data_IF_014293846379
#
_entry.id   IF_014293846379
#
_cell.length_a   1.000
_cell.length_b   1.000
_cell.length_c   1.000
_cell.angle_alpha   90.00
_cell.angle_beta   90.00
_cell.angle_gamma   90.00
#
_symmetry.space_group_name_H-M   'P 1'
#
loop_
_entity.id
_entity.type
_entity.pdbx_description
1 polymer ?
#
# COMPACT_ATOMS: atom_id res chain seq x y z
N UNK A 1 9.20 -7.75 -3.97
CA UNK A 1 9.18 -6.90 -4.40
C UNK A 1 10.97 -5.91 -4.61
N UNK A 2 11.79 -6.30 -5.64
CA UNK A 2 13.32 -6.04 -5.67
C UNK A 2 13.38 -4.56 -5.80
N UNK A 3 13.96 -4.09 -4.26
CA UNK A 3 14.16 -2.24 -4.35
C UNK A 3 15.32 -1.88 -5.02
N UNK A 4 14.90 -1.05 -5.83
CA UNK A 4 15.21 -0.19 -7.14
C UNK A 4 15.68 1.42 -5.88
N UNK A 5 17.25 1.09 -6.66
CA UNK A 5 17.95 2.40 -6.12
C UNK A 5 17.59 4.14 -7.24
N UNK A 6 17.49 4.99 -6.58
CA UNK A 6 16.71 6.17 -7.12
C UNK A 6 16.98 7.14 -6.03
N UNK A 7 17.17 8.44 -6.92
CA UNK A 7 17.36 9.99 -6.21
C UNK A 7 15.72 10.04 -5.95
N UNK A 8 15.43 10.69 -4.90
CA UNK A 8 14.18 11.26 -3.92
C UNK A 8 14.56 12.21 -3.59
N UNK A 9 13.85 13.87 -3.70
CA UNK A 9 14.14 15.15 -3.44
C UNK A 9 13.97 14.65 -1.66
N UNK A 10 14.92 15.81 -0.96
CA UNK A 10 14.85 15.72 0.38
C UNK A 10 13.22 15.72 1.09
N UNK A 11 12.85 16.87 0.85
CA UNK A 11 11.65 16.89 1.17
C UNK A 11 10.33 15.70 1.00
N UNK A 12 10.42 14.89 0.28
CA UNK A 12 9.68 13.51 -0.49
C UNK A 12 10.25 12.74 0.58
N UNK A 13 11.24 12.35 0.98
CA UNK A 13 12.12 11.65 1.49
C UNK A 13 11.53 11.74 2.99
N UNK A 14 11.58 12.86 3.93
CA UNK A 14 11.13 12.84 5.08
C UNK A 14 9.53 12.97 5.10
N UNK A 15 9.02 13.17 4.04
CA UNK A 15 7.07 12.89 4.14
C UNK A 15 7.07 12.01 4.32
N UNK A 16 8.06 11.00 3.33
CA UNK A 16 7.54 9.50 2.90
C UNK A 16 8.62 8.34 3.13
N UNK A 17 9.04 8.66 4.19
CA UNK A 17 9.66 8.09 4.79
C UNK A 17 9.60 6.48 4.85
N UNK A 18 8.28 6.14 4.91
CA UNK A 18 7.73 4.96 5.20
C UNK A 18 7.50 3.54 4.05
N UNK A 19 8.21 4.47 2.75
CA UNK A 19 8.60 3.94 1.26
C UNK A 19 9.98 3.84 1.36
N UNK A 20 11.04 4.60 2.11
CA UNK A 20 12.18 3.95 2.21
C UNK A 20 12.47 3.11 3.16
N UNK A 21 13.92 2.14 2.58
CA UNK A 21 14.21 1.35 3.09
C UNK A 21 15.82 1.24 3.48
N UNK A 22 16.11 2.15 2.48
CA UNK A 22 17.75 2.79 3.13
C UNK A 22 18.27 4.16 2.45
N UNK A 23 18.57 5.03 3.18
CA UNK A 23 18.89 6.29 3.12
C UNK A 23 20.17 6.14 2.76
N UNK A 24 21.08 6.20 1.53
CA UNK A 24 22.63 6.42 1.43
C UNK A 24 22.47 7.75 1.66
N UNK A 25 23.73 7.83 0.76
CA UNK A 25 24.16 9.45 0.51
C UNK A 25 23.39 10.44 -0.07
N UNK A 26 23.50 11.93 0.82
CA UNK A 26 22.68 12.98 0.29
C UNK A 26 23.44 13.65 -0.79
N UNK A 27 22.60 14.20 -2.30
CA UNK A 27 23.88 14.79 -3.41
C UNK A 27 22.79 16.24 -3.58
N UNK A 28 23.04 17.14 -2.87
CA UNK A 28 22.59 18.55 -2.83
C UNK A 28 21.15 18.57 -2.64
N UNK A 29 20.13 18.46 -3.68
CA UNK A 29 18.81 18.42 -2.48
C UNK A 29 17.95 17.30 -3.24
N UNK A 30 18.80 16.30 -3.13
CA UNK A 30 18.45 14.99 -2.87
C UNK A 30 18.75 13.53 -2.02
N UNK A 31 18.13 12.71 -2.16
CA UNK A 31 18.54 11.53 -1.23
C UNK A 31 18.79 10.18 -2.24
N UNK A 32 20.33 9.83 -2.61
CA UNK A 32 19.97 8.27 -2.87
C UNK A 32 19.47 7.37 -2.10
N UNK A 33 18.35 6.52 -2.33
CA UNK A 33 17.94 6.06 -1.56
C UNK A 33 17.67 4.47 -2.14
N UNK A 34 17.02 3.45 -1.35
CA UNK A 34 16.66 2.37 -1.34
C UNK A 34 14.68 2.35 -1.30
N UNK A 35 14.09 1.88 -2.54
CA UNK A 35 12.73 2.37 -2.11
C UNK A 35 11.98 1.32 -2.36
N UNK A 36 10.70 0.91 -1.81
CA UNK A 36 9.56 0.20 -1.63
C UNK A 36 8.53 0.61 -2.89
N UNK A 37 8.88 -0.25 -4.08
CA UNK A 37 7.67 0.13 -4.89
C UNK A 37 6.56 -0.55 -5.18
N UNK A 38 5.44 0.38 -4.69
CA UNK A 38 4.13 -0.24 -4.89
C UNK A 38 3.36 -0.01 -6.47
N UNK A 39 2.89 -0.98 -6.61
CA UNK A 39 1.98 -1.08 -8.08
C UNK A 39 0.57 -0.37 -7.50
N UNK A 40 0.51 0.43 -8.24
CA UNK A 40 -1.01 1.93 -8.31
C UNK A 40 -2.11 0.01 -8.52
N UNK A 41 -1.87 -0.55 -9.54
CA UNK A 41 -2.84 -1.32 -9.87
C UNK A 41 -2.88 -2.87 -8.79
N UNK A 42 -2.33 -3.04 -7.83
CA UNK A 42 -2.26 -3.61 -6.95
C UNK A 42 -3.02 -3.04 -5.84
N UNK A 43 -2.37 -1.92 -5.43
CA UNK A 43 -3.21 -1.47 -4.26
C UNK A 43 -4.76 -1.45 -4.96
N UNK A 44 -4.91 -0.78 -6.09
CA UNK A 44 -6.08 -0.90 -6.41
C UNK A 44 -7.12 -2.26 -6.37
N UNK A 45 -6.39 -3.06 -6.85
CA UNK A 45 -6.86 -4.53 -6.64
C UNK A 45 -7.13 -5.00 -5.51
N UNK A 46 -6.07 -4.41 -4.24
CA UNK A 46 -6.58 -4.79 -2.46
C UNK A 46 -8.26 -3.97 -2.27
N UNK A 47 -8.04 -3.07 -2.73
CA UNK A 47 -9.01 -2.15 -2.47
C UNK A 47 -10.48 -2.08 -3.02
N UNK A 48 -10.38 -2.99 -4.34
CA UNK A 48 -11.84 -3.54 -4.63
C UNK A 48 -11.96 -3.99 -4.60
N UNK A 49 -11.21 -5.12 -3.84
CA UNK A 49 -11.70 -6.64 -3.08
C UNK A 49 -12.58 -6.00 -1.56
N UNK A 50 -12.01 -5.30 -1.00
CA UNK A 50 -12.63 -4.63 0.09
C UNK A 50 -13.83 -3.85 0.02
N UNK A 51 -14.19 -2.97 -1.23
CA UNK A 51 -15.04 -2.19 -1.46
C UNK A 51 -16.53 -2.96 -1.47
N UNK A 52 -16.36 -4.13 -1.97
CA UNK A 52 -18.05 -5.43 -1.63
C UNK A 52 -18.61 -5.43 -0.43
N UNK A 53 -17.53 -6.17 0.55
CA UNK A 53 -17.69 -6.84 1.36
C UNK A 53 -16.12 -6.63 2.83
N UNK A 54 -16.22 -6.74 3.85
CA UNK A 54 -15.40 -7.26 4.83
C UNK A 54 -14.91 -8.51 4.67
N UNK A 55 -13.28 -8.61 4.78
CA UNK A 55 -12.84 -10.15 4.23
C UNK A 55 -11.64 -10.63 5.73
N UNK A 56 -11.61 -11.82 5.83
CA UNK A 56 -10.17 -12.38 6.43
C UNK A 56 -9.55 -11.98 5.49
N UNK A 57 -7.74 -12.35 6.26
CA UNK A 57 -6.70 -12.56 5.64
C UNK A 57 -6.80 -12.90 4.42
N UNK A 58 -6.94 -14.55 4.68
CA UNK A 58 -6.79 -15.52 3.78
C UNK A 58 -7.70 -15.42 2.41
N UNK A 59 -8.75 -14.59 2.94
CA UNK A 59 -9.89 -14.51 1.50
C UNK A 59 -9.44 -13.07 1.09
N UNK A 60 -8.77 -12.11 1.71
CA UNK A 60 -8.42 -11.40 0.87
C UNK A 60 -7.17 -11.54 0.27
N UNK A 61 -6.28 -12.71 0.53
CA UNK A 61 -4.81 -12.46 -0.21
C UNK A 61 -5.34 -13.58 -1.31
N UNK A 62 -6.18 -14.50 -1.19
CA UNK A 62 -6.61 -15.60 -2.30
C UNK A 62 -7.67 -14.52 -3.47
N UNK A 63 -8.17 -13.26 -2.95
CA UNK A 63 -9.13 -12.69 -4.36
C UNK A 63 -8.42 -11.68 -4.60
N UNK A 64 -7.26 -10.66 -4.07
CA UNK A 64 -6.50 -9.79 -4.44
C UNK A 64 -5.56 -10.04 -5.81
N UNK A 65 -5.49 -11.49 -5.78
CA UNK A 65 -4.47 -12.06 -6.83
C UNK A 65 -3.06 -11.79 -7.03
N UNK A 66 -2.56 -11.13 -5.43
CA UNK A 66 -0.98 -10.65 -5.27
C UNK A 66 -0.13 -12.09 -4.82
N UNK A 67 0.17 -12.45 -6.03
CA UNK A 67 1.22 -13.95 -6.33
C UNK A 67 1.79 -13.86 -5.02
N UNK A 68 2.66 -13.07 -4.57
CA UNK A 68 3.65 -13.56 -3.27
C UNK A 68 3.49 -12.89 -1.96
N UNK A 69 3.40 -13.70 -0.96
CA UNK A 69 2.69 -13.25 0.42
C UNK A 69 3.48 -12.17 0.83
N UNK A 70 4.83 -12.05 0.43
CA UNK A 70 5.19 -10.99 1.08
C UNK A 70 4.97 -9.29 0.30
N UNK A 71 4.87 -9.65 -1.08
CA UNK A 71 4.47 -8.70 -1.41
C UNK A 71 3.11 -7.90 -1.27
N UNK A 72 1.76 -8.76 -0.88
CA UNK A 72 0.67 -8.65 0.03
C UNK A 72 0.49 -8.06 1.16
N UNK A 73 1.27 -8.81 2.06
CA UNK A 73 2.13 -8.28 3.16
C UNK A 73 2.23 -6.61 3.26
N UNK A 74 3.44 -6.27 2.45
CA UNK A 74 3.44 -5.41 2.27
C UNK A 74 2.46 -4.37 1.65
N UNK A 75 1.88 -4.58 1.07
CA UNK A 75 0.46 -3.92 0.24
C UNK A 75 -0.59 -3.36 1.36
N UNK A 76 -0.44 -4.71 2.23
CA UNK A 76 -1.46 -4.61 3.60
C UNK A 76 -1.15 -3.98 4.68
N UNK A 77 0.29 -3.69 4.80
CA UNK A 77 0.62 -2.86 5.71
C UNK A 77 0.29 -1.06 5.55
N UNK A 78 1.04 -1.22 4.02
CA UNK A 78 0.63 0.67 3.28
C UNK A 78 -1.19 0.53 3.64
N UNK A 79 -1.73 -0.34 3.38
CA UNK A 79 -3.22 0.42 3.58
C UNK A 79 -3.58 0.49 4.91
N UNK A 80 -3.32 -0.11 6.02
CA UNK A 80 -3.54 -0.04 7.38
C UNK A 80 -3.02 1.66 7.83
N UNK A 81 -1.38 1.48 7.95
CA UNK A 81 -1.06 2.53 7.99
C UNK A 81 -1.16 3.98 7.32
N UNK A 82 -1.76 3.90 6.26
CA UNK A 82 -2.03 5.05 5.09
C UNK A 82 -3.97 5.52 5.59
N UNK A 83 -4.87 4.59 6.57
CA UNK A 83 -5.92 4.32 7.04
C UNK A 83 -6.73 4.10 5.72
N UNK A 84 -5.77 3.44 4.83
CA UNK A 84 -7.49 2.80 3.85
C UNK A 84 -7.83 1.90 4.13
N UNK A 85 -7.76 1.21 5.14
CA UNK A 85 -8.09 -0.02 5.34
C UNK A 85 -7.89 -0.17 6.75
N UNK A 86 -9.13 -1.11 7.44
CA UNK A 86 -9.12 -0.77 9.20
C UNK A 86 -8.75 -2.64 9.51
N UNK A 87 -8.49 -3.12 10.40
CA UNK A 87 -8.24 -4.65 10.90
C UNK A 87 -9.19 -4.33 12.16
N UNK A 88 -10.02 -5.52 12.56
CA UNK A 88 -10.37 -5.87 13.93
C UNK A 88 -9.81 -6.97 14.12
N UNK A 89 -9.89 -7.70 15.09
CA UNK A 89 -9.82 -9.11 16.10
C UNK A 89 -11.32 -9.73 15.77
N UNK A 90 -11.42 -10.55 15.33
CA UNK A 90 -13.06 -11.38 16.08
C UNK A 90 -12.02 -12.91 15.78
N UNK A 91 -12.55 -13.20 17.38
CA UNK A 91 -11.76 -14.51 17.94
C UNK A 91 -10.42 -14.63 17.06
N UNK A 92 -10.37 -15.90 16.72
CA UNK A 92 -8.85 -16.51 15.91
C UNK A 92 -8.17 -15.27 14.62
N UNK A 93 -9.83 -14.99 14.32
CA UNK A 93 -9.38 -14.38 13.08
C UNK A 93 -9.15 -12.97 13.29
N UNK A 94 -8.68 -12.40 11.78
CA UNK A 94 -8.46 -10.79 11.67
C UNK A 94 -9.73 -10.56 10.23
N UNK A 95 -10.51 -9.51 10.66
CA UNK A 95 -11.13 -9.12 9.73
C UNK A 95 -10.49 -7.42 9.21
N UNK A 96 -10.37 -7.13 7.43
CA UNK A 96 -10.07 -6.19 7.07
C UNK A 96 -10.91 -5.43 6.57
N UNK A 97 -11.59 -4.12 6.61
CA UNK A 97 -12.47 -3.64 6.00
C UNK A 97 -11.75 -2.31 5.29
N UNK A 98 -12.85 -1.81 4.31
CA UNK A 98 -12.40 -0.68 4.02
C UNK A 98 -12.69 0.37 4.56
N UNK A 99 -11.43 1.55 4.92
CA UNK A 99 -12.25 2.93 5.53
C UNK A 99 -13.32 4.08 4.27
N UNK A 100 -13.58 4.90 4.73
CA UNK A 100 -13.90 5.91 3.45
C UNK A 100 -12.68 6.78 2.81
N UNK A 101 -11.59 6.96 3.43
CA UNK A 101 -10.36 7.21 3.26
C UNK A 101 -10.18 6.55 1.82
N UNK A 102 -10.18 5.07 2.16
CA UNK A 102 -9.64 3.75 1.36
C UNK A 102 -10.85 4.23 0.04
N UNK A 103 -11.79 4.56 0.16
CA UNK A 103 -13.06 4.72 -0.92
C UNK A 103 -13.07 5.76 -1.62
N UNK A 104 -12.03 6.58 -0.80
CA UNK A 104 -11.79 7.80 -1.80
C UNK A 104 -10.47 7.97 -2.63
N UNK A 105 -9.75 7.49 -1.66
CA UNK A 105 -8.89 6.77 -2.81
C UNK A 105 -8.50 5.62 -4.12
N UNK A 106 -9.63 4.74 -3.73
CA UNK A 106 -10.20 3.99 -4.90
C UNK A 106 -10.73 4.87 -6.07
N UNK A 107 -11.91 5.69 -5.64
CA UNK A 107 -12.77 6.31 -6.54
C UNK A 107 -12.08 7.30 -7.42
N UNK A 108 -10.76 7.90 -6.92
CA UNK A 108 -10.16 8.84 -7.86
C UNK A 108 -9.60 8.02 -9.26
N UNK A 109 -9.52 6.91 -8.96
CA UNK A 109 -8.90 5.79 -10.15
C UNK A 109 -10.33 5.18 -10.53
N UNK A 110 -11.78 5.12 -10.03
CA UNK A 110 -12.49 4.68 -11.02
C UNK A 110 -13.18 5.53 -11.91
N UNK A 111 -13.54 6.97 -11.69
CA UNK A 111 -13.98 7.79 -11.76
C UNK A 111 -12.61 8.31 -13.24
N UNK A 112 -13.16 7.51 -14.10
CA UNK A 112 -12.33 8.21 -15.24
C UNK A 112 -13.29 8.99 -16.20
N UNK A 113 -13.15 10.29 -15.73
CA UNK A 113 -13.50 11.44 -16.38
C UNK A 113 -12.92 11.17 -18.15
N UNK A 114 -13.30 11.38 -18.95
CA UNK A 114 -13.10 11.37 -20.59
C UNK A 114 -12.40 12.92 -20.75
#
# INVERSE_FOLDING_TARGET
>A
MKARLTYVPLEVADQFEDFIIEREEQILDAVKARTKDFSTLSLLKLLYQLKGNPMTFSHLYSKSKIRMKKSFLNYLHLCVNYNFIEKEAVGPNVIYTITDKGRIMLNLFMQKSN
#
